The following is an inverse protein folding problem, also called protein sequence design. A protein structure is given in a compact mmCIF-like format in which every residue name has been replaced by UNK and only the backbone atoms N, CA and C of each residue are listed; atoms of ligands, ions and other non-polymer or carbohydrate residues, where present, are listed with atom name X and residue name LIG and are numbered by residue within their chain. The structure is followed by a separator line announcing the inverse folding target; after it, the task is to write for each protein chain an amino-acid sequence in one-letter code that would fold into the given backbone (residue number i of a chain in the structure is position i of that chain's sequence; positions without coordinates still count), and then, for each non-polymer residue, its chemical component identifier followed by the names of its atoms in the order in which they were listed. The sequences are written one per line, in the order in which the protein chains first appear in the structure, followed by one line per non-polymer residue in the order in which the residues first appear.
data_IF_798125234250
#
_entry.id   IF_798125234250
#
_cell.length_a   1.000
_cell.length_b   1.000
_cell.length_c   1.000
_cell.angle_alpha   90.00
_cell.angle_beta   90.00
_cell.angle_gamma   90.00
#
_symmetry.space_group_name_H-M   'P 1'
#
loop_
_entity.id
_entity.type
_entity.pdbx_description
1 polymer ?
#
# COMPACT_ATOMS: atom_id res chain seq x y z
N UNK A 1 11.67 -15.99 -3.77
CA UNK A 1 11.34 -16.13 -5.36
C UNK A 1 11.82 -14.91 -5.56
N UNK A 2 13.15 -15.37 -6.48
CA UNK A 2 14.21 -15.22 -6.72
C UNK A 2 14.46 -14.14 -7.72
N UNK A 3 15.63 -13.62 -7.55
CA UNK A 3 16.10 -12.65 -9.18
C UNK A 3 16.03 -13.49 -10.37
N UNK A 4 16.14 -14.64 -10.25
CA UNK A 4 16.29 -15.39 -10.93
C UNK A 4 14.44 -15.74 -11.62
N UNK A 5 13.69 -15.22 -10.80
CA UNK A 5 12.28 -15.35 -11.82
C UNK A 5 12.03 -14.44 -12.28
N UNK A 6 12.60 -13.02 -11.57
CA UNK A 6 12.03 -11.85 -12.50
C UNK A 6 12.98 -11.91 -13.62
N UNK A 7 13.94 -12.37 -13.53
CA UNK A 7 14.64 -12.74 -14.97
C UNK A 7 14.38 -13.46 -16.01
N UNK A 8 13.62 -14.70 -15.26
CA UNK A 8 12.38 -15.04 -16.42
C UNK A 8 11.42 -14.38 -17.08
N UNK A 9 10.59 -13.66 -16.58
CA UNK A 9 9.69 -12.76 -16.42
C UNK A 9 10.24 -11.70 -17.42
N UNK A 10 11.26 -10.92 -17.43
CA UNK A 10 11.72 -10.04 -17.97
C UNK A 10 12.04 -10.51 -19.48
N UNK A 11 12.90 -11.91 -19.53
CA UNK A 11 13.42 -12.88 -21.14
C UNK A 11 12.20 -12.64 -21.25
N UNK A 12 10.91 -13.21 -20.90
CA UNK A 12 9.61 -13.51 -21.52
C UNK A 12 9.07 -12.06 -22.10
N UNK A 13 9.06 -11.03 -21.67
CA UNK A 13 8.29 -10.12 -22.29
C UNK A 13 9.21 -9.23 -23.41
N UNK A 14 10.39 -9.69 -23.09
CA UNK A 14 11.39 -9.17 -24.23
C UNK A 14 11.21 -9.92 -25.38
N UNK A 15 10.72 -10.78 -25.29
CA UNK A 15 10.96 -12.24 -26.33
C UNK A 15 9.39 -12.20 -27.61
N UNK A 16 9.42 -11.56 -28.71
CA UNK A 16 8.82 -11.36 -29.63
C UNK A 16 8.34 -13.14 -30.40
N UNK A 17 9.00 -14.26 -29.97
CA UNK A 17 8.18 -15.52 -29.96
C UNK A 17 7.43 -15.84 -29.02
N UNK A 18 7.29 -15.32 -27.75
CA UNK A 18 6.47 -15.70 -26.48
C UNK A 18 5.20 -16.70 -26.99
N UNK A 19 5.08 -17.96 -25.88
CA UNK A 19 4.00 -18.78 -26.19
C UNK A 19 3.04 -18.30 -24.71
N UNK A 20 2.00 -18.49 -25.19
CA UNK A 20 0.38 -18.20 -24.20
C UNK A 20 0.69 -19.27 -23.19
N UNK A 21 0.91 -20.17 -23.13
CA UNK A 21 1.10 -21.26 -22.10
C UNK A 21 2.34 -21.04 -21.23
N UNK A 22 3.93 -20.44 -21.60
CA UNK A 22 4.44 -20.24 -20.90
C UNK A 22 4.19 -18.77 -19.70
N UNK A 23 3.50 -18.14 -20.62
CA UNK A 23 2.98 -16.65 -19.77
C UNK A 23 2.01 -17.46 -18.71
N UNK A 24 1.39 -17.70 -19.23
CA UNK A 24 -0.02 -18.62 -18.20
C UNK A 24 0.79 -19.23 -16.78
N UNK A 25 1.54 -20.06 -17.24
CA UNK A 25 2.37 -20.66 -16.38
C UNK A 25 2.84 -19.85 -15.33
N UNK A 26 3.73 -18.96 -15.64
CA UNK A 26 4.12 -17.52 -14.84
C UNK A 26 3.76 -16.69 -13.83
N UNK A 27 2.36 -16.66 -14.86
CA UNK A 27 1.27 -16.31 -13.83
C UNK A 27 0.84 -17.16 -13.01
N UNK A 28 0.61 -18.07 -12.96
CA UNK A 28 0.36 -19.49 -12.10
C UNK A 28 1.31 -19.21 -11.46
N UNK A 29 2.54 -19.05 -11.61
CA UNK A 29 3.66 -19.00 -10.30
C UNK A 29 4.05 -17.84 -9.37
N UNK A 30 2.98 -16.96 -10.41
CA UNK A 30 2.60 -15.54 -9.46
C UNK A 30 1.85 -15.37 -8.24
N UNK A 31 0.55 -16.06 -8.94
CA UNK A 31 -1.10 -16.20 -7.96
C UNK A 31 -1.31 -17.15 -7.36
N UNK A 32 -0.70 -18.46 -7.75
CA UNK A 32 -1.01 -19.78 -6.80
C UNK A 32 -2.34 -19.85 -7.06
N UNK A 33 -3.04 -19.42 -8.47
CA UNK A 33 -4.48 -19.44 -8.40
C UNK A 33 -4.45 -20.78 -9.78
N UNK A 34 -4.43 -21.77 -9.64
CA UNK A 34 -5.06 -22.68 -10.64
C UNK A 34 -6.34 -22.92 -11.86
N UNK A 35 -7.38 -22.07 -10.74
CA UNK A 35 -8.77 -21.83 -11.63
C UNK A 35 -8.81 -20.84 -12.40
N UNK A 36 -7.98 -20.11 -11.88
CA UNK A 36 -7.49 -18.79 -13.10
C UNK A 36 -7.06 -19.24 -14.50
N UNK A 37 -6.13 -19.94 -13.63
CA UNK A 37 -4.86 -20.73 -15.34
C UNK A 37 -5.52 -21.34 -15.82
N UNK A 38 -6.23 -22.40 -15.51
CA UNK A 38 -7.23 -23.60 -15.68
C UNK A 38 -8.57 -22.83 -17.19
N UNK A 39 -9.09 -21.48 -16.39
CA UNK A 39 -10.06 -20.19 -17.30
C UNK A 39 -9.15 -20.11 -18.44
N UNK A 40 -7.55 -19.54 -18.28
CA UNK A 40 -6.78 -18.60 -19.19
C UNK A 40 -6.69 -19.83 -20.35
N UNK A 41 -6.31 -21.41 -20.11
CA UNK A 41 -5.98 -22.11 -20.85
C UNK A 41 -7.32 -22.29 -21.76
N UNK A 42 -8.22 -22.31 -21.41
CA UNK A 42 -9.57 -22.42 -22.35
C UNK A 42 -9.87 -21.61 -22.96
N UNK A 43 -9.63 -19.87 -22.49
CA UNK A 43 -9.83 -19.00 -23.16
C UNK A 43 -9.63 -19.10 -25.11
N UNK A 44 -10.53 -18.81 -25.82
CA UNK A 44 -10.85 -18.90 -26.89
C UNK A 44 -9.87 -18.22 -28.14
N UNK A 45 -9.66 -17.22 -27.56
CA UNK A 45 -9.23 -16.09 -28.61
C UNK A 45 -7.43 -15.44 -27.92
N UNK A 46 -6.79 -15.98 -28.63
CA UNK A 46 -5.34 -16.30 -28.09
C UNK A 46 -4.66 -14.69 -28.10
N UNK A 47 -5.16 -13.90 -28.93
CA UNK A 47 -4.84 -13.14 -29.39
C UNK A 47 -4.73 -11.85 -27.88
N UNK A 48 -5.77 -12.14 -27.90
CA UNK A 48 -6.52 -11.36 -26.77
C UNK A 48 -6.10 -11.92 -25.21
N UNK A 49 -6.09 -12.97 -25.12
CA UNK A 49 -5.39 -13.25 -24.24
C UNK A 49 -3.50 -12.98 -23.97
N UNK A 50 -2.91 -13.22 -25.02
CA UNK A 50 -1.33 -12.57 -24.97
C UNK A 50 -1.72 -11.56 -24.61
N UNK A 51 -2.14 -10.30 -25.20
CA UNK A 51 -2.60 -9.01 -24.90
C UNK A 51 -2.45 -8.59 -23.38
N UNK A 52 -3.46 -9.46 -22.86
CA UNK A 52 -3.89 -9.38 -21.40
C UNK A 52 -2.34 -9.74 -20.62
N UNK A 53 -1.88 -10.87 -20.92
CA UNK A 53 -1.02 -11.31 -19.93
C UNK A 53 0.31 -10.52 -20.13
N UNK A 54 0.76 -9.69 -21.05
CA UNK A 54 1.46 -9.03 -21.53
C UNK A 54 1.63 -7.50 -20.33
N UNK A 55 0.34 -7.26 -20.50
CA UNK A 55 0.01 -6.04 -19.37
C UNK A 55 -0.15 -6.35 -17.86
N UNK A 56 -0.32 -7.92 -17.46
CA UNK A 56 -0.43 -8.32 -15.88
C UNK A 56 0.93 -8.45 -15.79
N UNK A 57 1.47 -8.80 -16.59
CA UNK A 57 2.91 -9.66 -15.74
C UNK A 57 3.96 -8.75 -16.09
N UNK A 58 3.81 -7.77 -17.07
CA UNK A 58 4.26 -5.98 -17.00
C UNK A 58 4.27 -5.30 -15.48
N UNK A 59 2.66 -5.25 -15.72
CA UNK A 59 2.92 -4.16 -14.59
C UNK A 59 2.82 -5.29 -12.85
N UNK A 60 3.29 -6.49 -12.74
CA UNK A 60 3.78 -7.22 -11.61
C UNK A 60 4.85 -7.18 -11.91
N UNK A 61 5.89 -7.01 -12.33
CA UNK A 61 7.44 -6.89 -12.76
C UNK A 61 7.95 -5.62 -12.25
N UNK A 62 6.95 -4.77 -12.84
CA UNK A 62 7.45 -3.63 -12.63
C UNK A 62 7.04 -2.84 -10.97
N UNK A 63 5.77 -3.58 -10.74
CA UNK A 63 5.42 -3.27 -8.48
C UNK A 63 6.94 -4.14 -7.97
N UNK A 64 7.14 -5.42 -8.71
CA UNK A 64 8.02 -6.18 -7.94
C UNK A 64 9.51 -5.42 -8.29
N UNK A 65 10.09 -4.80 -9.13
CA UNK A 65 11.12 -3.72 -9.36
C UNK A 65 11.21 -2.20 -8.49
N UNK A 66 9.79 -2.05 -8.32
CA UNK A 66 10.11 -0.60 -7.77
C UNK A 66 10.48 -1.14 -5.99
N UNK A 67 11.83 -0.22 -5.64
CA UNK A 67 12.35 -0.61 -4.56
C UNK A 67 11.48 0.00 -3.41
N UNK A 68 10.67 -0.71 -2.87
CA UNK A 68 10.12 -0.95 -0.90
C UNK A 68 11.76 -0.52 -0.12
N UNK A 69 11.77 0.30 0.23
CA UNK A 69 13.32 -0.10 1.13
C UNK A 69 13.12 -1.38 2.42
N UNK A 70 13.74 -2.21 2.23
CA UNK A 70 13.60 -3.24 3.59
C UNK A 70 13.27 -2.68 4.82
N UNK A 71 13.76 -1.91 5.23
CA UNK A 71 14.17 -1.10 6.16
C UNK A 71 12.12 -0.57 6.75
N UNK A 72 11.83 0.34 5.49
CA UNK A 72 10.89 0.68 5.67
C UNK A 72 9.21 -0.49 5.40
N UNK A 73 9.63 -1.16 5.33
CA UNK A 73 8.79 -2.84 4.88
C UNK A 73 8.77 -3.29 6.72
N UNK A 74 9.93 -3.33 7.46
CA UNK A 74 10.39 -4.34 8.95
C UNK A 74 9.69 -2.84 9.52
N UNK A 75 9.70 -1.57 9.58
CA UNK A 75 9.34 -0.62 10.29
C UNK A 75 7.88 -1.06 10.33
N UNK A 76 7.12 -1.10 9.31
CA UNK A 76 5.61 -0.86 8.75
C UNK A 76 5.24 -2.37 9.48
N UNK A 77 5.84 -3.25 9.02
CA UNK A 77 5.53 -4.67 9.79
C UNK A 77 5.73 -4.40 11.58
N UNK A 78 6.57 -3.85 12.48
CA UNK A 78 6.62 -3.03 13.47
C UNK A 78 5.64 -2.60 14.06
N UNK A 79 4.90 -1.34 13.16
CA UNK A 79 3.62 -0.91 13.14
C UNK A 79 2.19 -2.08 13.27
N UNK A 80 2.29 -2.84 12.61
CA UNK A 80 0.74 -3.87 12.26
C UNK A 80 1.22 -5.10 13.63
N UNK A 81 2.81 -5.62 14.26
CA UNK A 81 2.59 -5.97 15.50
C UNK A 81 2.19 -5.26 16.58
N UNK A 82 2.61 -3.61 16.51
CA UNK A 82 2.14 -2.96 17.67
C UNK A 82 0.45 -3.06 17.43
N UNK A 83 -0.37 -2.88 16.33
CA UNK A 83 -1.58 -2.86 16.26
C UNK A 83 -2.27 -4.28 16.60
N UNK A 84 -1.55 -5.20 16.12
CA UNK A 84 -2.01 -6.56 16.80
C UNK A 84 -2.35 -6.58 18.43
N UNK A 85 -1.34 -6.04 19.26
CA UNK A 85 -0.98 -6.60 20.60
C UNK A 85 -1.69 -5.29 21.30
N UNK A 86 -2.28 -4.31 20.59
CA UNK A 86 -2.71 -3.22 21.48
C UNK A 86 -3.93 -3.60 21.26
N UNK A 87 -4.45 -4.23 19.96
CA UNK A 87 -6.23 -4.17 19.76
C UNK A 87 -6.68 -5.44 19.61
N UNK A 88 -7.78 -5.50 21.35
CA UNK A 88 -8.47 -7.18 21.10
C UNK A 88 -8.87 -7.69 19.52
N UNK A 89 -9.18 -7.15 18.58
CA UNK A 89 -9.45 -7.36 17.32
C UNK A 89 -8.30 -8.80 17.04
N UNK A 90 -7.64 -8.88 17.33
CA UNK A 90 -6.20 -9.85 16.99
C UNK A 90 -5.78 -10.72 17.83
N UNK A 91 -6.86 -10.40 19.62
CA UNK A 91 -6.26 -11.43 20.44
C UNK A 91 -6.96 -12.62 20.51
N UNK A 92 -6.20 -13.58 20.51
CA UNK A 92 -7.22 -15.15 20.55
C UNK A 92 -7.86 -15.14 22.06
N UNK A 93 -8.81 -15.31 22.19
CA UNK A 93 -9.82 -15.15 22.96
C UNK A 93 -8.95 -14.05 24.57
N UNK A 94 -10.83 -14.02 25.30
CA UNK A 94 -10.26 -13.31 26.48
C UNK A 94 -9.43 -14.20 27.68
N UNK A 95 -8.17 -14.01 27.80
CA UNK A 95 -8.02 -14.34 28.90
C UNK A 95 -8.43 -14.59 30.45
N UNK A 96 -9.18 -16.22 30.52
CA UNK A 96 -9.82 -15.82 31.50
C UNK A 96 -9.20 -15.50 33.05
N UNK A 97 -10.06 -13.95 33.07
CA UNK A 97 -9.69 -13.41 34.52
C UNK A 97 -9.32 -11.94 34.66
N UNK A 98 -9.48 -11.32 32.91
CA UNK A 98 -9.64 -9.88 32.65
C UNK A 98 -11.12 -9.86 33.27
N UNK A 99 -11.26 -8.88 34.09
CA UNK A 99 -12.68 -8.60 34.23
C UNK A 99 -12.96 -7.19 32.99
N UNK A 100 -13.95 -7.99 32.13
CA UNK A 100 -14.80 -7.40 31.18
C UNK A 100 -15.83 -7.47 31.54
N UNK A 101 -15.87 -5.49 32.13
CA UNK A 101 -16.74 -5.36 32.54
C UNK A 101 -17.65 -4.69 31.71
N UNK A 102 -16.97 -4.00 30.49
CA UNK A 102 -17.69 -3.40 29.07
C UNK A 102 -17.21 -3.50 28.50
N UNK A 103 -16.99 -4.60 27.64
CA UNK A 103 -17.29 -5.93 26.07
C UNK A 103 -18.81 -4.71 25.65
N UNK A 104 -19.22 -3.63 25.30
CA UNK A 104 -20.34 -3.34 24.92
C UNK A 104 -20.54 -4.07 23.31
N UNK A 105 -21.46 -4.71 23.43
CA UNK A 105 -21.42 -5.71 22.12
C UNK A 105 -22.53 -5.32 21.81
N UNK A 106 -22.66 -4.85 20.47
CA UNK A 106 -23.51 -4.42 19.27
C UNK A 106 -24.19 -2.70 19.34
N UNK A 107 -25.23 -2.42 19.39
CA UNK A 107 -25.39 -0.93 18.49
C UNK A 107 -25.29 -0.39 20.19
N UNK A 108 -25.19 1.26 20.10
CA UNK A 108 -25.27 1.82 21.34
C UNK A 108 -27.24 1.79 21.46
N UNK A 109 -27.60 2.10 22.83
CA UNK A 109 -28.82 2.15 23.22
C UNK A 109 -29.41 2.83 22.36
N UNK A 110 -28.72 4.53 22.39
CA UNK A 110 -29.46 5.29 21.86
C UNK A 110 -29.05 5.50 20.09
N UNK A 111 -29.15 4.52 19.52
CA UNK A 111 -28.41 4.33 18.17
C UNK A 111 -29.54 5.10 17.29
N UNK A 112 -30.88 4.65 17.51
CA UNK A 112 -31.59 5.10 16.43
C UNK A 112 -32.21 6.65 16.69
N UNK A 113 -31.76 7.03 17.72
CA UNK A 113 -31.96 8.66 17.61
C UNK A 113 -30.50 9.36 17.43
N UNK A 114 -29.66 8.76 16.96
CA UNK A 114 -28.35 9.66 16.69
C UNK A 114 -28.57 10.22 15.02
N UNK A 115 -27.89 11.02 14.68
CA UNK A 115 -27.95 11.65 13.16
C UNK A 115 -27.29 10.28 12.09
N UNK A 116 -28.14 10.57 11.25
CA UNK A 116 -28.24 9.55 9.69
C UNK A 116 -26.23 9.44 9.65
N UNK A 117 -25.91 10.58 9.40
CA UNK A 117 -23.80 10.36 9.36
C UNK A 117 -23.31 9.62 10.51
N UNK A 118 -24.28 9.49 11.55
CA UNK A 118 -23.14 9.40 12.44
C UNK A 118 -23.49 7.49 12.84
N UNK A 119 -24.93 6.92 12.09
CA UNK A 119 -25.61 5.74 12.47
C UNK A 119 -24.76 4.83 11.19
N UNK A 120 -24.25 6.15 9.85
CA UNK A 120 -23.51 5.06 8.87
C UNK A 120 -22.61 5.04 9.28
N UNK A 121 -21.34 5.66 10.22
CA UNK A 121 -20.04 5.04 10.75
C UNK A 121 -20.09 3.95 11.01
N UNK A 122 -21.25 3.49 11.58
CA UNK A 122 -21.21 2.38 12.42
C UNK A 122 -21.24 1.39 11.14
N UNK A 123 -22.37 1.21 10.12
CA UNK A 123 -22.37 0.39 9.05
C UNK A 123 -21.51 0.41 8.29
N UNK A 124 -21.06 1.34 7.84
CA UNK A 124 -19.56 1.85 6.79
C UNK A 124 -18.41 0.56 7.61
N UNK A 125 -18.23 0.71 9.13
CA UNK A 125 -17.24 -0.26 9.99
C UNK A 125 -17.21 -1.94 9.75
N UNK A 126 -18.51 -2.06 9.28
CA UNK A 126 -18.48 -3.44 8.89
C UNK A 126 -17.72 -4.15 7.56
N UNK A 127 -17.90 -3.46 6.41
CA UNK A 127 -17.15 -4.46 5.22
C UNK A 127 -15.81 -3.82 5.32
N UNK A 128 -15.27 -2.95 6.24
CA UNK A 128 -13.93 -2.37 7.02
C UNK A 128 -13.32 -2.89 7.43
N UNK A 129 -14.27 -3.95 8.34
CA UNK A 129 -13.79 -5.14 9.32
C UNK A 129 -13.51 -6.42 8.13
N UNK A 130 -14.28 -6.47 7.82
CA UNK A 130 -14.08 -7.55 6.59
C UNK A 130 -12.95 -7.67 5.87
N UNK A 131 -12.98 -6.47 5.22
CA UNK A 131 -11.41 -6.10 4.10
C UNK A 131 -10.22 -6.30 5.04
N UNK A 132 -10.02 -5.87 6.21
CA UNK A 132 -9.25 -6.15 7.26
C UNK A 132 -8.46 -6.94 7.50
N UNK A 133 -9.74 -8.37 7.62
CA UNK A 133 -9.48 -9.68 7.99
C UNK A 133 -9.05 -10.36 6.22
N UNK A 134 -9.63 -9.88 4.98
CA UNK A 134 -8.83 -10.25 4.32
C UNK A 134 -7.12 -10.13 4.02
N UNK A 135 -7.19 -9.19 4.40
CA UNK A 135 -5.55 -8.53 4.13
C UNK A 135 -4.97 -9.19 4.99
N UNK A 136 -5.21 -9.28 6.34
CA UNK A 136 -4.54 -9.64 7.55
C UNK A 136 -4.09 -11.59 6.81
N UNK A 137 -5.25 -11.73 6.50
CA UNK A 137 -5.20 -13.28 6.30
C UNK A 137 -3.82 -13.37 5.12
N UNK A 138 -4.06 -12.51 3.63
CA UNK A 138 -3.24 -12.12 2.59
C UNK A 138 -1.70 -12.23 3.04
N UNK A 139 -1.28 -11.45 4.62
CA UNK A 139 -0.21 -11.00 5.03
C UNK A 139 0.50 -11.99 5.30
N UNK A 140 -0.52 -12.71 5.90
CA UNK A 140 0.30 -14.40 6.75
C UNK A 140 0.51 -15.58 5.74
N UNK A 141 0.00 -15.71 4.72
CA UNK A 141 0.19 -16.14 3.53
C UNK A 141 1.09 -15.81 2.50
N UNK A 142 1.91 -14.70 2.50
CA UNK A 142 2.79 -14.49 2.25
C UNK A 142 4.52 -14.36 2.89
N UNK A 143 3.73 -14.51 4.92
CA UNK A 143 4.64 -14.54 5.64
C UNK A 143 4.90 -16.41 5.98
N UNK A 144 4.61 -17.04 5.32
CA UNK A 144 4.97 -18.40 5.45
C UNK A 144 6.83 -18.54 5.17
N UNK A 145 6.99 -19.03 5.95
CA UNK A 145 8.83 -19.55 6.36
C UNK A 145 9.51 -19.75 5.01
N UNK A 146 8.37 -20.64 4.54
CA UNK A 146 8.69 -21.23 3.19
C UNK A 146 9.10 -20.64 2.00
N UNK A 147 8.79 -19.17 1.93
CA UNK A 147 8.62 -18.47 0.65
C UNK A 147 9.20 -17.46 0.73
N UNK A 148 10.39 -16.69 0.63
CA UNK A 148 10.93 -15.44 0.47
C UNK A 148 9.74 -14.80 -0.65
N UNK A 149 9.32 -14.32 0.32
CA UNK A 149 8.39 -12.88 -1.04
C UNK A 149 8.79 -11.74 -1.14
N UNK A 150 9.15 -11.03 -2.49
CA UNK A 150 9.49 -9.80 -2.42
C UNK A 150 8.94 -8.77 -1.00
N UNK A 151 9.59 -7.79 -0.76
CA UNK A 151 9.34 -6.76 0.11
C UNK A 151 8.09 -6.05 -0.30
N UNK A 152 8.43 -5.84 -1.99
CA UNK A 152 7.45 -4.73 -2.80
C UNK A 152 5.98 -5.24 -2.55
N UNK A 153 6.23 -6.83 -2.63
CA UNK A 153 4.70 -7.59 -2.16
C UNK A 153 3.97 -7.81 -1.49
N UNK A 154 4.59 -7.14 0.05
CA UNK A 154 4.28 -7.45 1.57
C UNK A 154 3.31 -5.71 1.69
N UNK A 155 4.69 -5.06 1.08
CA UNK A 155 4.67 -3.18 1.79
C UNK A 155 2.91 -2.80 1.15
N UNK A 156 2.23 -3.04 0.29
CA UNK A 156 1.14 -2.17 -0.35
C UNK A 156 -0.01 -3.13 0.71
N UNK A 157 0.19 -4.42 1.53
CA UNK A 157 -0.96 -4.51 1.97
C UNK A 157 -0.78 -4.26 3.83
N UNK A 158 0.65 -4.12 3.85
CA UNK A 158 1.05 -3.47 5.38
C UNK A 158 0.62 -2.04 5.62
N UNK A 159 0.57 -1.14 4.18
CA UNK A 159 -0.17 -0.40 4.18
C UNK A 159 -1.33 -0.16 4.47
N UNK A 160 -2.22 -0.57 3.43
CA UNK A 160 -3.62 -1.04 3.79
C UNK A 160 -4.09 -1.51 5.24
N UNK A 161 -3.39 -2.64 5.76
CA UNK A 161 -3.99 -2.23 7.04
C UNK A 161 -4.33 -1.45 8.27
N UNK A 162 -2.85 -0.92 8.13
CA UNK A 162 -2.66 -0.04 8.71
C UNK A 162 -3.76 1.30 8.58
N UNK A 163 -3.90 1.62 7.36
CA UNK A 163 -5.25 2.75 6.60
C UNK A 163 -6.43 2.09 7.06
N UNK A 164 -6.68 1.24 7.16
CA UNK A 164 -8.24 0.38 7.87
C UNK A 164 -8.25 0.52 9.27
N UNK A 165 -7.08 -0.14 9.53
CA UNK A 165 -7.16 0.24 11.34
C UNK A 165 -7.29 1.48 11.62
N UNK A 166 -6.85 2.12 11.38
CA UNK A 166 -6.97 3.77 11.53
C UNK A 166 -8.28 4.05 11.38
N UNK A 167 -9.28 4.27 10.37
CA UNK A 167 -10.35 4.40 10.07
C UNK A 167 -10.90 3.93 10.60
N UNK A 168 -11.10 2.84 11.17
CA UNK A 168 -12.57 1.76 11.62
C UNK A 168 -12.25 2.44 13.79
N UNK A 169 -11.57 2.73 14.13
CA UNK A 169 -10.95 3.10 15.23
C UNK A 169 -11.38 4.64 14.97
N UNK A 170 -10.83 5.27 13.99
CA UNK A 170 -11.66 6.76 14.17
C UNK A 170 -13.10 7.10 14.02
N UNK A 171 -13.29 6.08 13.15
CA UNK A 171 -14.62 5.66 12.82
C UNK A 171 -15.63 5.42 14.28
N UNK A 172 -15.45 4.25 15.56
CA UNK A 172 -15.74 4.31 16.21
C UNK A 172 -15.49 5.26 17.48
N UNK A 173 -14.31 5.70 17.34
CA UNK A 173 -14.22 7.12 18.46
C UNK A 173 -15.28 8.39 18.22
N UNK A 174 -15.28 8.60 16.70
CA UNK A 174 -16.81 9.59 16.52
C UNK A 174 -17.99 8.79 17.26
N UNK A 175 -18.56 7.63 16.51
CA UNK A 175 -19.63 7.10 16.91
C UNK A 175 -20.29 6.52 18.46
N UNK A 176 -18.66 6.52 19.59
CA UNK A 176 -18.95 6.26 20.90
C UNK A 176 -18.92 7.37 21.60
N UNK A 177 -18.02 9.08 20.85
CA UNK A 177 -18.29 9.94 21.74
C UNK A 177 -19.08 11.16 21.58
N UNK A 178 -19.98 10.60 20.49
CA UNK A 178 -20.70 11.17 19.95
C UNK A 178 -21.77 11.62 20.93
N UNK A 179 -22.15 12.96 21.10
CA UNK A 179 -23.27 13.53 22.39
C UNK A 179 -24.36 14.32 21.54
N UNK A 180 -25.80 13.53 21.19
CA UNK A 180 -27.16 14.12 21.00
C UNK A 180 -26.84 16.16 21.12
N UNK A 181 -27.05 16.46 19.81
CA UNK A 181 -27.15 18.34 20.24
C UNK A 181 -26.01 19.22 19.48
N UNK A 182 -24.79 18.07 19.55
CA UNK A 182 -23.91 18.59 18.88
C UNK A 182 -23.24 18.77 17.53
N UNK A 183 -22.89 19.47 17.00
CA UNK A 183 -23.05 19.50 15.37
C UNK A 183 -22.20 18.72 14.84
N UNK A 184 -22.60 17.81 13.93
CA UNK A 184 -21.79 16.84 13.32
C UNK A 184 -20.45 17.16 12.77
N UNK A 185 -19.56 16.50 13.32
CA UNK A 185 -17.89 17.01 12.83
C UNK A 185 -18.11 16.26 10.99
N UNK A 186 -18.02 17.51 10.56
CA UNK A 186 -17.70 17.60 8.92
C UNK A 186 -16.94 17.12 8.45
N UNK A 187 -16.49 15.77 8.32
CA UNK A 187 -14.68 15.12 8.04
C UNK A 187 -15.03 15.05 6.23
N UNK A 188 -15.14 16.14 5.68
CA UNK A 188 -15.64 16.14 4.03
C UNK A 188 -14.19 17.29 3.93
N UNK A 189 -13.26 17.65 4.87
CA UNK A 189 -11.94 18.71 4.25
C UNK A 189 -11.00 17.73 4.43
N UNK A 190 -10.70 17.19 2.97
CA UNK A 190 -9.40 16.70 2.80
C UNK A 190 -8.60 17.82 2.69
N UNK A 191 -7.69 17.54 2.93
CA UNK A 191 -6.36 18.92 2.67
C UNK A 191 -6.53 19.40 1.63
N UNK A 192 -6.63 21.00 1.97
CA UNK A 192 -5.89 21.56 1.02
C UNK A 192 -5.39 22.42 1.29
N UNK A 193 -4.22 21.68 2.31
CA UNK A 193 -3.16 23.34 2.96
C UNK A 193 -2.05 23.61 1.72
N UNK A 194 -2.17 24.61 1.35
CA UNK A 194 -1.10 25.66 1.27
C UNK A 194 -0.03 25.37 0.38
N UNK A 195 0.28 25.81 -0.89
CA UNK A 195 1.13 26.07 -1.79
C UNK A 195 0.55 27.73 -1.44
N UNK A 196 1.49 28.40 -0.16
CA UNK A 196 1.70 30.35 -0.48
C UNK A 196 3.08 30.18 -0.22
N UNK A 197 3.82 30.56 -1.47
CA UNK A 197 5.48 30.83 -1.03
C UNK A 197 5.50 31.84 0.05
N UNK A 198 6.23 31.99 0.74
CA UNK A 198 6.88 33.02 1.59
C UNK A 198 8.37 33.03 0.86
N UNK A 199 8.31 34.38 0.35
CA UNK A 199 9.44 35.16 -0.14
C UNK A 199 9.58 35.69 1.40
N UNK A 200 10.61 35.57 2.05
CA UNK A 200 10.88 36.35 2.89
C UNK A 200 12.69 36.99 2.53
N UNK A 201 12.82 38.02 2.07
CA UNK A 201 13.52 38.94 2.07
C UNK A 201 14.28 39.21 3.09
N UNK A 202 16.13 38.97 2.73
CA UNK A 202 16.78 39.14 3.77
C UNK A 202 18.16 40.14 3.21
N UNK A 203 18.05 41.39 3.89
CA UNK A 203 19.28 42.32 3.13
C UNK A 203 20.11 42.50 4.23
N UNK A 204 21.38 42.55 3.76
CA UNK A 204 22.25 43.10 4.92
C UNK A 204 22.59 42.72 6.31
N UNK A 205 24.38 42.54 6.48
CA UNK A 205 25.02 43.24 6.12
C UNK A 205 27.00 42.58 6.39
N UNK A 206 27.70 42.07 5.01
CA UNK A 206 28.87 42.10 4.60
C UNK A 206 30.09 41.95 6.32
N UNK A 207 30.99 41.28 6.01
CA UNK A 207 32.41 41.85 5.81
C UNK A 207 33.27 40.18 5.14
N UNK A 208 34.48 40.57 4.01
CA UNK A 208 35.23 39.75 3.41
C UNK A 208 36.18 38.78 3.53
N UNK A 209 36.17 37.68 2.63
CA UNK A 209 37.85 37.16 2.52
C UNK A 209 37.73 36.88 1.02
N UNK A 210 38.24 37.54 -0.39
CA UNK A 210 39.21 36.99 -0.77
C UNK A 210 39.45 35.56 -2.30
N UNK A 211 38.64 35.24 -3.18
CA UNK A 211 38.83 33.79 -4.03
C UNK A 211 40.36 33.41 -4.59
N UNK A 212 40.38 32.65 -4.72
CA UNK A 212 40.93 31.56 -5.01
C UNK A 212 40.78 30.81 -6.58
N UNK A 213 41.78 31.59 -7.37
CA UNK A 213 41.11 31.28 -8.41
C UNK A 213 42.03 29.54 -9.00
N UNK A 214 41.66 28.29 -9.94
CA UNK A 214 41.99 27.44 -10.68
C UNK A 214 40.94 26.84 -11.30
N UNK A 215 40.91 27.01 -12.29
CA UNK A 215 40.99 26.26 -13.69
C UNK A 215 40.59 26.49 -15.32
N UNK A 216 41.71 26.24 -16.40
CA UNK A 216 41.91 26.51 -17.46
C UNK A 216 41.07 25.82 -17.80
N UNK A 217 40.93 26.34 -18.84
CA UNK A 217 40.10 25.10 -20.60
C UNK A 217 40.27 26.21 -21.99
N UNK A 218 41.29 25.94 -22.34
CA UNK A 218 41.12 26.45 -23.46
C UNK A 218 41.78 25.20 -24.78
N UNK A 219 41.34 25.60 -26.15
CA UNK A 219 41.45 25.33 -27.18
C UNK A 219 41.01 23.58 -27.22
N UNK A 220 40.14 23.46 -29.01
CA UNK A 220 40.39 23.95 -30.07
C UNK A 220 39.74 23.00 -30.62
N UNK A 221 38.67 23.58 -31.93
CA UNK A 221 38.39 22.69 -33.21
C UNK A 221 37.38 23.87 -33.94
N UNK A 222 37.78 24.65 -34.56
CA UNK A 222 36.82 25.13 -35.86
C UNK A 222 37.98 26.20 -36.59
N UNK A 223 38.70 25.06 -37.99
CA UNK A 223 37.78 25.26 -39.25
C UNK A 223 38.55 24.51 -40.16
N UNK A 224 38.26 24.09 -40.81
CA UNK A 224 38.45 24.25 -42.59
C UNK A 224 37.86 23.54 -43.35
N UNK A 225 37.06 24.55 -44.17
CA UNK A 225 36.47 24.45 -45.50
C UNK A 225 37.33 24.61 -46.66
N UNK A 226 36.87 24.44 -47.85
CA UNK A 226 38.17 24.76 -48.41
C UNK A 226 39.47 24.46 -48.53
#
# INVERSE_FOLDING_TARGET
MNEMFNSKLRSWLDDDSRTTEEGCLLLLQLEGNHIHYNNLMRYPDKKKLMDYLVSELSRRLTARLAKCTHEEVEQMDAQVKVIEKKYFLYRDAPKKGTSDEEFRKGKRADHDQLPEEIQARYVENLPLLQRLREVHLKLRNLSLENVSCPDSERYPFLKELIELDKQIHENWDIYDHYVIGTPVPDTTKVKKSTAKGSKTAAKGEKKASKPKAKKEAKDSAAKNTE
#
